data_IF_760578698026
#
_entry.id   IF_760578698026
#
_cell.length_a   1.000
_cell.length_b   1.000
_cell.length_c   1.000
_cell.angle_alpha   90.00
_cell.angle_beta   90.00
_cell.angle_gamma   90.00
#
_symmetry.space_group_name_H-M   'P 1'
#
loop_
_entity.id
_entity.type
_entity.pdbx_description
1 polymer ?
#
# COMPACT_ATOMS: atom_id res chain seq x y z
N UNK A 1 -16.93 -14.23 -13.36
CA UNK A 1 -16.97 -12.46 -14.14
C UNK A 1 -15.97 -11.81 -13.26
N UNK A 2 -14.85 -11.51 -13.59
CA UNK A 2 -13.96 -10.79 -13.91
C UNK A 2 -14.22 -8.91 -13.46
N UNK A 3 -14.62 -8.11 -13.05
CA UNK A 3 -15.22 -6.81 -13.12
C UNK A 3 -14.35 -6.26 -13.46
N UNK A 4 -14.81 -5.41 -15.11
CA UNK A 4 -14.01 -4.23 -16.02
C UNK A 4 -13.25 -3.38 -14.78
N UNK A 5 -12.25 -3.35 -14.08
CA UNK A 5 -11.68 -2.05 -13.78
C UNK A 5 -11.56 -0.64 -15.06
N UNK A 6 -12.19 -0.31 -15.34
CA UNK A 6 -11.88 0.93 -16.15
C UNK A 6 -12.81 2.17 -15.91
N UNK A 7 -12.03 2.71 -15.67
CA UNK A 7 -12.55 4.31 -15.63
C UNK A 7 -12.12 4.93 -14.46
N UNK A 8 -10.52 5.27 -14.08
CA UNK A 8 -9.73 5.88 -13.12
C UNK A 8 -8.31 5.31 -13.52
N UNK A 9 -7.48 6.53 -13.54
CA UNK A 9 -6.07 6.54 -13.90
C UNK A 9 -5.61 5.04 -13.37
N UNK A 10 -4.46 4.55 -14.29
CA UNK A 10 -4.43 2.89 -14.28
C UNK A 10 -3.02 3.17 -13.32
N UNK A 11 -2.87 4.11 -12.94
CA UNK A 11 -1.76 4.20 -11.77
C UNK A 11 -2.10 4.88 -10.45
N UNK A 12 -1.89 4.85 -9.31
CA UNK A 12 -2.01 5.44 -8.15
C UNK A 12 -0.82 6.51 -8.30
N UNK A 13 -1.46 8.21 -8.53
CA UNK A 13 -0.55 9.45 -7.76
C UNK A 13 -0.67 9.89 -6.84
N UNK A 14 0.33 10.19 -5.73
CA UNK A 14 0.26 10.53 -4.59
C UNK A 14 1.78 10.35 -4.01
N UNK A 15 1.96 11.70 -3.24
CA UNK A 15 3.13 11.98 -2.79
C UNK A 15 3.94 11.22 -1.94
N UNK A 16 5.21 11.01 -2.77
CA UNK A 16 6.25 9.62 -1.75
C UNK A 16 5.83 8.41 -2.90
N UNK A 17 4.89 8.18 -3.78
CA UNK A 17 4.80 7.30 -4.12
C UNK A 17 5.36 7.29 -5.81
N UNK A 18 6.24 6.43 -6.28
CA UNK A 18 6.70 6.54 -7.73
C UNK A 18 5.84 6.18 -8.49
N UNK A 19 5.34 7.34 -9.61
CA UNK A 19 4.18 7.53 -10.80
C UNK A 19 4.41 5.75 -11.53
N UNK A 20 3.21 5.31 -11.99
CA UNK A 20 3.83 4.38 -12.69
C UNK A 20 4.01 2.67 -11.83
N UNK A 21 3.94 2.92 -10.92
CA UNK A 21 4.95 1.57 -10.01
C UNK A 21 3.24 0.83 -9.61
N UNK A 22 2.71 1.03 -9.19
CA UNK A 22 1.12 0.95 -8.20
C UNK A 22 0.10 1.02 -9.15
N UNK A 23 -0.33 -0.27 -9.42
CA UNK A 23 -1.49 -0.54 -10.35
C UNK A 23 -2.66 0.42 -9.42
N UNK A 24 -3.49 1.09 -9.74
CA UNK A 24 -4.86 1.50 -9.20
C UNK A 24 -6.00 0.59 -8.96
N UNK A 25 -6.20 0.24 -7.54
CA UNK A 25 -6.91 -1.15 -7.23
C UNK A 25 -7.79 -0.02 -5.71
N UNK A 26 -9.29 0.14 -6.29
CA UNK A 26 -9.70 0.89 -5.03
C UNK A 26 -9.99 -0.43 -3.40
N UNK A 27 -9.84 -1.33 -3.62
CA UNK A 27 -9.85 -2.09 -2.72
C UNK A 27 -8.47 -1.77 -1.92
N UNK A 28 -7.87 -1.74 -2.33
CA UNK A 28 -6.05 -1.28 -2.18
C UNK A 28 -6.09 0.74 -0.98
N UNK A 29 -6.98 1.01 -2.02
CA UNK A 29 -6.73 2.49 -1.94
C UNK A 29 -7.17 2.85 -0.52
N UNK A 30 -9.21 1.92 -0.15
CA UNK A 30 -10.31 1.73 1.11
C UNK A 30 -8.83 1.48 2.64
N UNK A 31 -8.08 0.42 2.32
CA UNK A 31 -8.06 -0.51 3.17
C UNK A 31 -6.60 0.32 3.57
N UNK A 32 -5.72 1.59 2.56
CA UNK A 32 -5.01 2.40 2.86
C UNK A 32 -5.48 3.43 3.91
N UNK A 33 -6.60 3.83 3.15
CA UNK A 33 -7.30 5.40 3.88
C UNK A 33 -7.45 4.81 5.29
N UNK A 34 -8.17 3.41 5.64
CA UNK A 34 -8.57 3.09 6.79
C UNK A 34 -7.57 2.84 7.92
N UNK A 35 -6.22 2.38 7.31
CA UNK A 35 -5.11 2.22 8.21
C UNK A 35 -4.13 3.16 8.22
N UNK A 36 -4.97 4.07 7.77
CA UNK A 36 -3.94 5.59 7.73
C UNK A 36 -5.26 6.32 9.08
N UNK A 37 -6.16 6.07 9.20
CA UNK A 37 -6.38 6.59 10.29
C UNK A 37 -6.53 6.33 11.41
N UNK A 38 -6.53 5.33 11.66
CA UNK A 38 -5.77 4.06 12.98
C UNK A 38 -5.55 3.22 12.67
N UNK A 39 -4.81 2.66 14.12
CA UNK A 39 -3.94 1.19 14.26
C UNK A 39 -4.75 0.57 13.65
N UNK A 40 -4.57 -0.55 12.39
CA UNK A 40 -5.54 -1.53 11.49
C UNK A 40 -4.80 -2.77 11.79
N UNK A 41 -5.48 -4.06 11.50
CA UNK A 41 -5.10 -5.27 11.29
C UNK A 41 -5.78 -5.23 9.75
N UNK A 42 -5.13 -5.44 8.71
CA UNK A 42 -5.71 -5.68 7.43
C UNK A 42 -5.48 -7.00 6.70
N UNK A 43 -6.68 -7.89 6.71
CA UNK A 43 -6.84 -9.21 6.30
C UNK A 43 -6.84 -9.64 5.22
N UNK A 44 -5.69 -9.49 4.36
CA UNK A 44 -5.94 -9.79 2.70
C UNK A 44 -5.03 -11.59 2.56
N UNK A 45 -5.75 -12.00 1.53
CA UNK A 45 -4.91 -13.32 0.56
C UNK A 45 -3.56 -13.03 0.19
N UNK A 46 -2.61 -13.71 0.04
CA UNK A 46 -1.41 -13.48 -0.63
C UNK A 46 -1.71 -13.41 -1.90
N UNK A 47 -0.90 -12.45 -2.58
CA UNK A 47 -1.12 -12.22 -4.03
C UNK A 47 -1.95 -11.11 -3.85
N UNK A 48 -2.80 -10.54 -3.51
CA UNK A 48 -3.77 -9.09 -2.93
C UNK A 48 -3.07 -7.61 -2.95
N UNK A 49 -1.77 -8.01 -2.92
CA UNK A 49 -1.08 -6.75 -2.30
C UNK A 49 -0.88 -6.24 -1.02
N UNK A 50 -1.15 -6.97 0.07
CA UNK A 50 -0.59 -6.36 1.39
C UNK A 50 0.64 -5.41 0.89
N UNK A 51 1.36 -5.95 0.47
CA UNK A 51 2.70 -5.00 0.74
C UNK A 51 2.14 -3.75 -0.01
N UNK A 52 1.51 -3.68 -0.88
CA UNK A 52 1.44 -2.56 -1.71
C UNK A 52 -0.01 -1.49 -0.74
N UNK A 53 -0.66 -2.19 -0.06
CA UNK A 53 -1.40 -1.50 1.26
C UNK A 53 -0.40 -0.73 2.02
N UNK A 54 0.74 -1.28 2.67
CA UNK A 54 1.48 -1.05 3.62
C UNK A 54 2.22 -0.03 2.86
N UNK A 55 2.41 0.18 2.43
CA UNK A 55 3.26 1.00 1.12
C UNK A 55 2.82 2.55 1.10
N UNK A 56 1.49 2.04 0.77
CA UNK A 56 0.29 3.66 0.61
C UNK A 56 0.27 4.20 2.34
N UNK A 57 -0.03 3.33 3.18
CA UNK A 57 0.27 4.04 4.49
C UNK A 57 1.56 4.53 4.89
N UNK A 58 2.41 3.93 4.38
CA UNK A 58 3.71 4.43 5.01
C UNK A 58 4.23 5.74 4.23
N UNK A 59 3.94 6.04 2.92
CA UNK A 59 3.90 7.05 1.99
C UNK A 59 3.40 8.18 2.20
N UNK A 60 1.87 7.51 2.71
CA UNK A 60 0.93 9.09 3.49
C UNK A 60 1.39 9.67 5.01
N UNK A 61 1.54 8.66 5.89
CA UNK A 61 2.16 8.86 6.82
C UNK A 61 3.37 9.78 7.32
N UNK A 62 4.53 9.56 5.92
CA UNK A 62 5.82 10.40 5.63
C UNK A 62 4.96 11.70 5.26
N UNK A 63 4.51 11.42 4.48
CA UNK A 63 4.14 12.85 3.82
C UNK A 63 3.73 14.08 4.94
N UNK A 64 2.50 13.39 5.25
CA UNK A 64 1.73 14.25 6.41
C UNK A 64 2.78 14.06 7.76
N UNK A 65 3.25 13.60 8.44
CA UNK A 65 3.98 13.78 10.15
C UNK A 65 5.17 13.99 9.87
N UNK A 66 5.94 13.35 8.44
CA UNK A 66 7.57 13.19 8.64
C UNK A 66 7.76 11.96 9.42
N UNK A 67 9.02 12.03 9.94
CA UNK A 67 9.80 10.82 10.65
C UNK A 67 9.84 9.44 10.11
N UNK A 68 10.37 8.75 10.66
CA UNK A 68 10.66 7.20 10.28
C UNK A 68 9.44 5.84 10.36
N UNK A 69 9.73 5.27 9.41
CA UNK A 69 8.66 4.18 9.03
C UNK A 69 9.46 2.80 9.19
N UNK A 70 9.06 1.74 10.10
CA UNK A 70 10.04 0.23 9.82
C UNK A 70 8.66 -0.82 9.87
N UNK A 71 9.07 -1.37 8.30
CA UNK A 71 9.08 -2.66 7.92
C UNK A 71 9.05 -4.08 9.02
N UNK A 72 8.89 -4.60 9.74
CA UNK A 72 9.22 -6.22 9.97
C UNK A 72 8.90 -7.18 9.64
N UNK A 73 9.55 -8.55 9.34
CA UNK A 73 9.39 -9.46 8.37
C UNK A 73 9.80 -10.61 9.36
N UNK A 74 9.30 -11.68 9.75
CA UNK A 74 9.38 -12.70 10.51
C UNK A 74 10.64 -13.76 9.75
N UNK A 75 11.38 -13.11 8.80
CA UNK A 75 12.73 -14.18 8.26
C UNK A 75 13.62 -13.15 7.42
N UNK A 76 15.02 -12.95 7.35
CA UNK A 76 15.65 -12.74 6.43
C UNK A 76 15.29 -12.50 5.03
N UNK A 77 15.31 -13.30 4.32
CA UNK A 77 14.40 -13.48 2.97
C UNK A 77 13.49 -12.25 2.58
N UNK A 78 12.53 -12.19 3.37
CA UNK A 78 11.64 -11.79 3.17
C UNK A 78 11.78 -10.08 3.74
N UNK A 79 12.54 -9.94 4.69
CA UNK A 79 13.46 -8.28 4.45
C UNK A 79 14.24 -8.02 3.24
N UNK A 80 14.73 -8.88 2.64
CA UNK A 80 15.15 -8.33 1.52
C UNK A 80 14.37 -8.41 0.44
N UNK A 81 12.95 -8.85 -0.01
CA UNK A 81 12.62 -9.18 -0.39
C UNK A 81 11.21 -7.92 -0.37
N UNK A 82 11.25 -6.78 0.28
CA UNK A 82 10.99 -5.44 0.70
C UNK A 82 11.62 -4.79 0.61
N UNK A 83 12.69 -4.73 0.70
CA UNK A 83 13.59 -3.67 0.83
C UNK A 83 14.30 -3.07 -0.95
#
# INVERSE_FOLDING_TARGET
MAATDAEGGSFVDRPLVTSGLLERRDYQLELADAASAEHTLVCLPTGLGKTAVSLLVTAHRLHEYGGKSLLLAPTKPLVEQHA
#
